data_IF_646033183429
#
_entry.id   IF_646033183429
#
_cell.length_a   1.000
_cell.length_b   1.000
_cell.length_c   1.000
_cell.angle_alpha   90.00
_cell.angle_beta   90.00
_cell.angle_gamma   90.00
#
_symmetry.space_group_name_H-M   'P 1'
#
loop_
_entity.id
_entity.type
_entity.pdbx_description
1 polymer ?
#
# COMPACT_ATOMS: atom_id res chain seq x y z
N UNK A 1 -8.62 -18.33 9.35
CA UNK A 1 -7.18 -17.90 9.81
C UNK A 1 -7.26 -16.37 8.74
N UNK A 2 -6.43 -15.38 9.34
CA UNK A 2 -6.38 -14.19 9.05
C UNK A 2 -4.85 -14.22 7.85
N UNK A 3 -4.40 -14.04 7.28
CA UNK A 3 -3.11 -13.81 6.59
C UNK A 3 -2.41 -12.38 6.88
N UNK A 4 -1.54 -12.87 7.71
CA UNK A 4 -0.91 -11.67 8.10
C UNK A 4 0.63 -11.04 7.54
N UNK A 5 1.01 -11.92 6.21
CA UNK A 5 2.29 -11.90 5.63
C UNK A 5 2.24 -12.72 4.44
N UNK A 6 2.75 -12.22 3.50
CA UNK A 6 2.54 -12.96 2.30
C UNK A 6 4.06 -12.23 1.25
N UNK A 7 4.35 -13.12 0.21
CA UNK A 7 5.43 -12.61 -0.62
C UNK A 7 5.35 -12.82 -2.32
N UNK A 8 5.54 -11.95 -2.76
CA UNK A 8 5.02 -12.51 -4.06
C UNK A 8 5.75 -11.64 -5.30
N UNK A 9 6.39 -11.67 -6.81
CA UNK A 9 7.24 -11.72 -7.34
C UNK A 9 6.13 -10.74 -8.22
N UNK A 10 6.31 -9.41 -8.61
CA UNK A 10 5.79 -8.53 -9.47
C UNK A 10 5.93 -9.27 -10.90
N UNK A 11 4.81 -9.15 -11.92
CA UNK A 11 4.88 -9.88 -13.24
C UNK A 11 5.27 -8.41 -14.32
N UNK A 12 5.42 -9.02 -15.78
CA UNK A 12 6.14 -8.03 -16.38
C UNK A 12 5.45 -6.67 -16.22
N UNK A 13 4.12 -6.38 -15.79
CA UNK A 13 3.43 -5.08 -15.95
C UNK A 13 3.46 -4.87 -14.95
N UNK A 14 4.12 -5.00 -13.83
CA UNK A 14 4.64 -4.36 -12.25
C UNK A 14 3.17 -4.58 -11.34
N UNK A 15 2.38 -5.77 -11.78
CA UNK A 15 1.51 -6.16 -11.35
C UNK A 15 1.77 -7.18 -10.07
N UNK A 16 0.82 -6.76 -9.15
CA UNK A 16 0.86 -7.44 -7.19
C UNK A 16 -0.10 -8.20 -7.43
N UNK A 17 0.17 -9.74 -7.32
CA UNK A 17 -1.26 -10.68 -6.85
C UNK A 17 -1.74 -10.57 -5.55
N UNK A 18 -2.24 -10.41 -5.19
CA UNK A 18 -3.29 -10.36 -3.57
C UNK A 18 -3.39 -12.13 -3.22
N UNK A 19 -2.92 -12.49 -2.60
CA UNK A 19 -3.51 -13.73 -2.18
C UNK A 19 -5.01 -13.91 -1.88
N UNK A 20 -5.71 -15.24 -2.38
CA UNK A 20 -6.86 -14.86 -2.89
C UNK A 20 -7.81 -14.61 -1.09
N UNK A 21 -7.35 -15.22 -0.14
CA UNK A 21 -8.06 -15.08 1.28
C UNK A 21 -8.20 -13.58 1.50
N UNK A 22 -7.28 -12.89 0.98
CA UNK A 22 -7.51 -11.40 1.28
C UNK A 22 -7.83 -10.31 0.16
N UNK A 23 -8.54 -10.76 -0.81
CA UNK A 23 -9.01 -10.33 -1.95
C UNK A 23 -10.45 -9.35 -1.26
N UNK A 24 -11.61 -10.28 -0.48
CA UNK A 24 -12.02 -9.38 0.17
C UNK A 24 -12.01 -8.21 0.84
N UNK A 25 -11.01 -8.31 1.54
CA UNK A 25 -10.58 -7.57 2.20
C UNK A 25 -10.72 -5.97 1.29
N UNK A 26 -9.70 -6.05 0.25
CA UNK A 26 -9.64 -4.88 -0.69
C UNK A 26 -10.83 -4.48 -1.99
N UNK A 27 -12.17 -5.21 -1.67
CA UNK A 27 -13.38 -5.10 -2.50
C UNK A 27 -13.85 -4.07 -2.62
N UNK A 28 -13.45 -3.03 -1.85
CA UNK A 28 -13.48 -1.39 -2.05
C UNK A 28 -12.41 -0.61 -2.76
N UNK A 29 -11.59 -0.90 -2.83
CA UNK A 29 -10.30 -0.55 -4.31
C UNK A 29 -9.24 -0.62 -3.13
N UNK A 30 -8.34 -0.44 -3.59
CA UNK A 30 -7.06 -0.56 -3.47
C UNK A 30 -6.37 0.84 -3.37
N UNK A 31 -6.00 1.11 -2.48
CA UNK A 31 -4.80 2.76 -2.30
C UNK A 31 -3.22 2.44 -2.32
N UNK A 32 -2.28 3.22 -2.47
CA UNK A 32 -0.81 2.60 -2.64
C UNK A 32 -0.61 4.16 -2.20
N UNK A 33 0.26 4.41 -1.61
CA UNK A 33 1.20 5.15 -1.01
C UNK A 33 2.73 5.35 -0.12
N UNK A 34 3.65 6.14 -0.36
CA UNK A 34 4.67 6.09 0.32
C UNK A 34 4.54 5.87 1.77
N UNK A 35 5.42 5.16 2.48
CA UNK A 35 5.50 4.99 3.76
C UNK A 35 6.00 5.43 4.47
N UNK A 36 6.16 5.61 5.76
CA UNK A 36 7.28 6.11 6.72
C UNK A 36 8.56 6.40 6.51
N UNK A 37 9.07 5.49 5.88
CA UNK A 37 10.63 4.70 5.31
C UNK A 37 10.45 4.44 4.09
N UNK A 38 11.55 4.03 3.26
CA UNK A 38 11.43 3.28 2.53
C UNK A 38 11.02 2.28 2.14
N UNK A 39 9.21 2.21 2.30
CA UNK A 39 8.46 1.28 1.53
C UNK A 39 7.44 1.59 1.43
N UNK A 40 6.12 0.77 0.99
CA UNK A 40 5.10 1.26 0.47
C UNK A 40 3.65 0.96 1.12
N UNK A 41 2.65 1.71 1.74
CA UNK A 41 1.62 1.68 2.51
C UNK A 41 0.44 0.63 1.54
N UNK A 42 -0.17 -0.42 1.77
CA UNK A 42 -0.98 -1.14 1.17
C UNK A 42 -2.33 -1.10 1.38
N UNK A 43 -3.39 -0.01 1.30
CA UNK A 43 -4.89 -0.23 2.15
C UNK A 43 -5.76 -0.32 1.27
N UNK A 44 -6.50 -0.98 1.65
CA UNK A 44 -7.91 -1.13 1.73
C UNK A 44 -8.73 0.53 0.93
N UNK A 45 -9.38 0.64 -0.04
CA UNK A 45 -9.81 1.99 0.22
C UNK A 45 -10.91 2.43 1.45
N UNK A 46 -11.51 1.50 2.15
CA UNK A 46 -12.79 1.56 3.22
C UNK A 46 -11.32 2.35 4.20
N UNK A 47 -10.35 1.66 3.83
CA UNK A 47 -9.67 1.60 5.55
C UNK A 47 -8.91 3.50 5.26
N UNK A 48 -8.95 3.86 3.67
CA UNK A 48 -7.95 5.18 3.59
C UNK A 48 -9.08 6.10 4.26
N UNK A 49 -9.94 5.78 3.30
CA UNK A 49 -11.30 6.77 3.55
C UNK A 49 -11.98 7.14 5.30
N UNK A 50 -11.91 6.16 5.84
CA UNK A 50 -12.81 6.22 7.24
C UNK A 50 -11.19 6.21 8.50
N UNK A 51 -10.02 5.60 8.21
CA UNK A 51 -9.29 6.13 9.34
C UNK A 51 -7.91 7.00 8.73
N UNK A 52 -7.49 6.98 7.27
CA UNK A 52 -5.99 7.59 7.45
C UNK A 52 -6.78 9.00 6.60
N UNK A 53 -7.41 9.34 6.13
CA UNK A 53 -8.33 10.86 5.73
C UNK A 53 -9.10 11.90 6.76
N UNK A 54 -9.17 10.82 8.00
CA UNK A 54 -9.51 11.51 9.14
C UNK A 54 -8.18 11.94 10.24
N UNK A 55 -7.39 10.84 9.72
CA UNK A 55 -6.18 11.12 10.62
C UNK A 55 -5.17 11.89 10.49
N UNK A 56 -5.10 12.54 8.64
CA UNK A 56 -4.93 13.58 8.02
C UNK A 56 -5.68 14.85 8.15
N UNK A 57 -6.55 15.47 9.21
CA UNK A 57 -7.44 16.18 9.18
C UNK A 57 -7.27 16.60 10.04
N UNK A 58 -5.92 17.74 10.61
CA UNK A 58 -6.05 18.29 11.70
C UNK A 58 -6.14 19.84 11.52
N UNK A 59 -5.37 20.41 12.39
CA UNK A 59 -5.01 22.04 12.31
C UNK A 59 -4.07 21.94 11.08
N UNK A 60 -4.58 23.20 10.09
CA UNK A 60 -4.17 23.58 9.18
C UNK A 60 -2.61 24.05 9.34
N UNK A 61 -2.29 24.91 10.64
CA UNK A 61 -1.16 25.21 11.12
C UNK A 61 -0.12 24.20 12.22
N UNK A 62 -0.20 22.69 12.03
CA UNK A 62 0.24 22.04 12.89
C UNK A 62 1.39 21.62 11.48
N UNK A 63 2.26 21.56 11.46
CA UNK A 63 3.33 21.17 10.70
C UNK A 63 3.49 19.76 10.27
N UNK A 64 3.34 19.30 11.36
CA UNK A 64 3.36 17.80 11.57
C UNK A 64 2.59 16.97 10.87
N UNK A 65 0.98 17.27 10.77
CA UNK A 65 0.23 17.06 9.78
C UNK A 65 0.32 17.41 8.54
N UNK A 66 0.90 18.28 8.30
CA UNK A 66 1.05 18.89 6.80
C UNK A 66 1.72 18.21 5.95
N UNK A 67 3.33 17.21 7.29
CA UNK A 67 3.79 16.89 6.69
C UNK A 67 3.19 15.73 6.18
N UNK A 68 2.45 14.72 6.64
CA UNK A 68 1.90 13.56 6.57
C UNK A 68 1.14 13.75 5.57
N UNK A 69 0.78 15.07 5.66
CA UNK A 69 -0.15 15.25 3.83
C UNK A 69 0.11 14.82 2.83
N UNK A 70 1.85 15.62 2.78
CA UNK A 70 2.26 15.77 1.59
C UNK A 70 3.10 14.17 1.31
N UNK A 71 3.68 13.48 2.63
CA UNK A 71 4.09 12.05 2.59
C UNK A 71 3.27 11.03 1.79
N UNK A 72 1.90 11.31 2.37
CA UNK A 72 1.14 9.99 1.84
C UNK A 72 0.39 10.43 0.57
N UNK A 73 -0.02 11.76 0.63
CA UNK A 73 -0.55 12.38 -0.61
C UNK A 73 0.31 12.26 -2.04
N UNK A 74 2.05 12.64 -2.02
CA UNK A 74 2.63 12.21 -2.64
C UNK A 74 3.12 11.12 -3.90
N UNK A 75 1.82 10.70 -4.79
CA UNK A 75 2.71 9.38 -5.49
C UNK A 75 1.12 8.95 -5.25
N UNK A 76 0.66 8.94 -4.48
CA UNK A 76 -0.67 8.37 -4.16
C UNK A 76 -1.26 7.57 -5.41
N UNK A 77 -1.63 6.26 -5.53
CA UNK A 77 -2.58 5.74 -6.36
C UNK A 77 -3.49 5.19 -5.89
N UNK A 78 -4.37 5.41 -6.58
CA UNK A 78 -5.99 4.51 -6.26
C UNK A 78 -6.70 3.76 -7.19
N UNK A 79 -6.85 2.20 -7.39
CA UNK A 79 -7.20 1.69 -8.10
C UNK A 79 -8.65 0.41 -8.00
N UNK A 80 -8.98 -0.46 -8.57
CA UNK A 80 -9.76 -1.18 -8.20
C UNK A 80 -9.22 -2.72 -8.19
N UNK A 81 -9.55 -3.83 -7.44
CA UNK A 81 -8.67 -4.73 -7.52
C UNK A 81 -9.73 -5.89 -8.17
N UNK A 82 -8.60 -6.48 -9.34
CA UNK A 82 -9.41 -7.66 -9.79
C UNK A 82 -9.81 -8.92 -9.32
N UNK A 83 -10.64 -9.16 -8.71
CA UNK A 83 -11.07 -9.94 -8.07
C UNK A 83 -11.05 -11.54 -8.37
N UNK A 84 -11.03 -12.02 -9.74
CA UNK A 84 -10.63 -12.91 -10.38
C UNK A 84 -9.15 -13.36 -10.16
N UNK A 85 -8.55 -12.56 -10.73
CA UNK A 85 -7.01 -12.50 -10.22
C UNK A 85 -6.29 -11.94 -9.40
N UNK A 86 -6.78 -10.79 -8.71
CA UNK A 86 -6.29 -10.39 -7.37
C UNK A 86 -5.10 -9.64 -7.70
N UNK A 87 -5.21 -8.96 -8.48
CA UNK A 87 -3.92 -8.26 -9.35
C UNK A 87 -4.11 -6.68 -9.19
N UNK A 88 -3.10 -6.19 -8.70
CA UNK A 88 -2.94 -4.68 -8.84
C UNK A 88 -1.57 -4.20 -8.94
N UNK A 89 -1.72 -2.92 -10.24
CA UNK A 89 -0.78 -2.31 -10.67
C UNK A 89 0.08 -1.49 -9.86
N UNK A 90 1.39 -1.55 -9.39
CA UNK A 90 2.38 -0.90 -8.69
C UNK A 90 2.89 0.11 -9.48
N UNK A 91 2.39 1.55 -10.03
CA UNK A 91 3.05 2.17 -10.24
C UNK A 91 4.77 2.55 -10.17
N UNK A 92 5.56 2.75 -10.91
CA UNK A 92 7.18 2.47 -10.89
C UNK A 92 7.92 3.52 -10.21
N UNK A 93 6.83 4.81 -10.45
CA UNK A 93 7.60 5.56 -9.12
C UNK A 93 7.43 5.55 -7.48
N UNK A 94 6.52 4.93 -7.47
CA UNK A 94 6.52 3.94 -6.43
C UNK A 94 7.80 2.57 -6.11
N UNK A 95 7.55 1.92 -6.62
CA UNK A 95 8.51 0.90 -7.39
C UNK A 95 9.97 1.19 -6.77
N UNK A 96 10.39 2.66 -7.19
CA UNK A 96 11.54 3.47 -7.53
C UNK A 96 11.78 3.91 -5.71
N UNK A 97 10.59 4.45 -5.44
CA UNK A 97 10.88 4.82 -4.00
C UNK A 97 10.91 3.73 -3.00
N UNK A 98 10.54 2.82 -2.95
CA UNK A 98 10.73 1.97 -1.77
C UNK A 98 11.99 0.70 -2.44
N UNK A 99 12.56 1.05 -3.44
CA UNK A 99 13.88 -0.05 -3.90
C UNK A 99 13.62 -0.87 -4.03
N UNK A 100 12.08 -1.30 -4.61
CA UNK A 100 11.47 -2.39 -5.02
C UNK A 100 11.58 -2.85 -6.51
N UNK A 101 12.41 -3.89 -6.99
CA UNK A 101 12.60 -3.88 -8.31
C UNK A 101 11.66 -5.41 -8.43
N UNK A 102 11.11 -6.76 -7.81
CA UNK A 102 10.78 -7.87 -8.48
C UNK A 102 10.11 -8.12 -7.12
N UNK A 103 10.89 -8.48 -6.37
CA UNK A 103 10.38 -9.31 -5.17
C UNK A 103 9.98 -8.16 -4.25
N UNK A 104 8.60 -8.79 -3.62
CA UNK A 104 7.76 -8.16 -2.45
C UNK A 104 7.69 -8.46 -1.22
N UNK A 105 7.63 -8.01 -0.15
CA UNK A 105 7.24 -8.84 0.95
C UNK A 105 6.03 -7.89 1.76
N UNK A 106 5.06 -8.41 1.69
CA UNK A 106 4.21 -7.55 2.39
C UNK A 106 3.61 -8.02 3.82
N UNK A 107 3.94 -7.18 5.04
CA UNK A 107 3.12 -7.66 6.13
C UNK A 107 2.33 -6.88 6.91
N UNK A 108 1.21 -7.69 7.47
CA UNK A 108 0.62 -6.66 8.31
C UNK A 108 0.64 -5.49 8.70
N UNK A 109 0.36 -4.08 8.73
CA UNK A 109 0.31 -3.55 10.08
C UNK A 109 -1.05 -2.50 10.43
N UNK A 110 -1.30 -4.04 11.27
CA UNK A 110 -2.52 -2.90 11.44
C UNK A 110 -3.90 -3.57 10.52
N UNK A 111 -4.58 -2.40 10.06
CA UNK A 111 -5.69 -2.45 8.98
C UNK A 111 -5.28 -2.07 7.57
N UNK A 112 -3.53 -1.83 7.48
CA UNK A 112 -3.13 -2.04 5.99
C UNK A 112 -2.08 -2.83 5.54
N UNK A 113 -1.50 -3.16 4.96
CA UNK A 113 0.06 -3.65 4.66
C UNK A 113 1.22 -2.63 4.66
N UNK A 114 2.64 -3.22 4.83
CA UNK A 114 3.56 -2.51 4.67
C UNK A 114 4.33 -3.31 3.69
N UNK A 115 4.85 -3.04 2.16
CA UNK A 115 5.19 -3.19 1.17
C UNK A 115 6.41 -3.06 0.69
N UNK A 116 7.33 -3.91 1.20
CA UNK A 116 9.15 -3.95 1.54
C UNK A 116 9.88 -4.49 0.34
N UNK A 117 10.91 -3.86 -0.22
CA UNK A 117 12.01 -5.02 -0.84
C UNK A 117 12.26 -6.01 -0.31
N UNK A 118 12.20 -6.95 -0.99
CA UNK A 118 12.73 -8.63 -0.11
C UNK A 118 14.05 -8.02 0.90
N UNK A 119 15.16 -7.83 -0.04
CA UNK A 119 16.27 -7.28 0.86
C UNK A 119 16.18 -6.50 2.49
N UNK A 120 15.09 -5.45 2.21
CA UNK A 120 14.59 -4.93 3.38
C UNK A 120 13.72 -5.37 4.23
N UNK A 121 13.18 -6.59 3.96
CA UNK A 121 12.28 -7.01 4.34
C UNK A 121 12.47 -7.94 6.14
N UNK A 122 13.64 -7.73 6.71
CA UNK A 122 14.24 -8.23 8.73
C UNK A 122 13.84 -7.37 9.45
#
# INVERSE_FOLDING_TARGET
MQTDYFERKLDDKRRLTIPAELRAEFASGVVLTRGFGKYLHLYPQQVWDREVEGALTGSILDERVADLNVKFRRGKTTSALDQKQGRVTIEQHLLDYAGIDREVVAVRAGAYFRLMAAENAD
#
